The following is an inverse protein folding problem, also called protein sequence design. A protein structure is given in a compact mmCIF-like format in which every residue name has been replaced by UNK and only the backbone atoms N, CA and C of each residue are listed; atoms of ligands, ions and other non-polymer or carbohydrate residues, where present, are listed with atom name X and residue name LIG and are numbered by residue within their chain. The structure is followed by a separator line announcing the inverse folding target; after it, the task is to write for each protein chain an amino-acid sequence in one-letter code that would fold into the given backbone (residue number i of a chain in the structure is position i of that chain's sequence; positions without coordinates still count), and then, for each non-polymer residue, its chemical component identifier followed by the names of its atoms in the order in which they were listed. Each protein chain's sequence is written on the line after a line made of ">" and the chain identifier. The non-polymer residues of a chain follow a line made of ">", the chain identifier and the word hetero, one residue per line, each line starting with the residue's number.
data_IF_778971755863
#
_entry.id   IF_778971755863
#
_cell.length_a   1.000
_cell.length_b   1.000
_cell.length_c   1.000
_cell.angle_alpha   90.00
_cell.angle_beta   90.00
_cell.angle_gamma   90.00
#
_symmetry.space_group_name_H-M   'P 1'
#
loop_
_entity.id
_entity.type
_entity.pdbx_description
1 polymer ?
#
# COMPACT_ATOMS: atom_id res chain seq x y z
N UNK A 1 12.44 -14.31 22.96
CA UNK A 1 12.34 -13.16 23.12
C UNK A 1 11.88 -12.96 21.55
N UNK A 2 10.31 -12.68 21.19
CA UNK A 2 10.14 -12.26 19.63
C UNK A 2 11.11 -11.32 19.30
N UNK A 3 12.06 -11.18 18.56
CA UNK A 3 12.49 -10.05 17.90
C UNK A 3 11.56 -8.95 17.35
N UNK A 4 11.78 -8.29 17.68
CA UNK A 4 10.67 -6.93 17.03
C UNK A 4 11.07 -6.64 16.01
N UNK A 5 10.51 -7.43 14.93
CA UNK A 5 10.95 -7.27 13.35
C UNK A 5 10.93 -5.82 13.09
N UNK A 6 11.78 -5.31 13.33
CA UNK A 6 12.49 -3.72 12.75
C UNK A 6 11.19 -3.11 12.35
N UNK A 7 10.21 -2.86 12.99
CA UNK A 7 8.50 -2.21 13.01
C UNK A 7 9.46 -0.87 11.57
N UNK A 8 9.21 -1.23 10.47
CA UNK A 8 9.50 -0.28 9.44
C UNK A 8 8.57 1.10 9.81
N UNK A 9 9.09 2.22 10.03
CA UNK A 9 8.17 3.39 10.71
C UNK A 9 7.89 4.43 9.24
N UNK A 10 7.22 3.68 8.50
CA UNK A 10 6.92 4.48 7.11
C UNK A 10 5.98 5.77 8.07
N UNK A 11 6.41 7.44 7.80
CA UNK A 11 5.88 8.12 8.40
C UNK A 11 4.27 8.28 7.37
N UNK A 12 3.72 9.06 8.36
CA UNK A 12 1.81 9.22 7.70
C UNK A 12 1.77 9.90 7.04
N UNK A 13 2.14 10.15 5.77
CA UNK A 13 1.27 11.02 4.58
C UNK A 13 0.31 11.87 5.02
N UNK A 14 0.61 13.02 5.05
CA UNK A 14 -0.14 14.03 5.85
C UNK A 14 -0.15 15.55 4.30
N UNK A 15 0.01 14.78 3.02
CA UNK A 15 -0.12 15.84 1.97
C UNK A 15 1.45 16.58 1.54
N UNK A 16 2.50 16.57 2.55
CA UNK A 16 3.70 16.81 2.18
C UNK A 16 4.54 15.66 1.59
N UNK A 17 5.83 16.09 0.48
CA UNK A 17 6.55 15.27 0.64
C UNK A 17 6.00 13.67 -0.55
N UNK A 18 5.07 13.94 -1.08
CA UNK A 18 4.62 12.45 -1.32
C UNK A 18 5.43 11.59 -2.49
N UNK A 19 6.60 11.97 -2.75
CA UNK A 19 7.74 11.20 -3.37
C UNK A 19 8.48 10.54 -1.79
N UNK A 20 9.00 10.96 -0.70
CA UNK A 20 9.70 10.44 0.05
C UNK A 20 8.66 8.99 0.36
N UNK A 21 7.23 9.60 1.23
CA UNK A 21 6.32 8.53 1.45
C UNK A 21 6.06 7.81 0.52
N UNK A 22 6.13 7.74 -1.11
CA UNK A 22 5.84 6.71 -2.08
C UNK A 22 7.09 5.67 -2.14
N UNK A 23 8.28 6.55 -1.68
CA UNK A 23 9.23 5.64 -2.13
C UNK A 23 9.43 4.79 -0.79
N UNK A 24 8.75 5.09 0.52
CA UNK A 24 9.02 4.52 2.08
C UNK A 24 7.72 3.46 1.08
N UNK A 25 6.72 3.66 0.94
CA UNK A 25 5.17 2.54 0.80
C UNK A 25 5.62 1.29 -0.03
N UNK A 26 6.56 1.72 -1.30
CA UNK A 26 7.09 0.90 -2.30
C UNK A 26 7.79 -0.16 -1.72
N UNK A 27 8.90 0.63 -0.97
CA UNK A 27 10.07 -0.37 -0.49
C UNK A 27 9.11 -1.33 0.67
N UNK A 28 8.25 -0.94 1.43
CA UNK A 28 7.64 -2.00 2.24
C UNK A 28 6.37 -2.98 1.37
N UNK A 29 6.03 -2.51 0.50
CA UNK A 29 4.51 -3.67 -0.55
C UNK A 29 5.98 -4.71 -1.18
N UNK A 30 6.95 -4.09 -1.13
CA UNK A 30 7.90 -4.99 -1.86
C UNK A 30 8.61 -6.22 -0.79
N UNK A 31 8.88 -5.77 0.38
CA UNK A 31 9.21 -6.70 1.32
C UNK A 31 7.86 -7.72 2.44
N UNK A 32 7.13 -7.02 1.80
CA UNK A 32 5.82 -8.02 2.39
C UNK A 32 5.57 -9.17 1.03
N UNK A 33 6.10 -8.49 -0.39
CA UNK A 33 5.44 -9.55 -1.48
C UNK A 33 4.08 -8.84 -1.99
N UNK A 34 3.84 -7.84 -1.64
CA UNK A 34 2.70 -7.03 -2.15
C UNK A 34 2.60 -6.11 -3.09
N UNK A 35 3.91 -5.91 -3.92
CA UNK A 35 4.36 -4.80 -5.56
C UNK A 35 3.25 -4.94 -6.34
N UNK A 36 2.50 -6.62 -6.75
CA UNK A 36 2.14 -6.07 -7.84
C UNK A 36 0.71 -5.84 -8.20
N UNK A 37 0.15 -5.43 -7.39
CA UNK A 37 -0.73 -4.63 -6.99
C UNK A 37 -0.48 -3.02 -7.52
N UNK A 38 0.99 -2.78 -7.58
CA UNK A 38 1.15 -0.54 -8.05
C UNK A 38 1.20 -0.64 -9.28
N UNK A 39 1.38 -1.98 -10.34
CA UNK A 39 1.31 -2.47 -11.50
C UNK A 39 0.01 -1.71 -12.19
N UNK A 40 -1.13 -1.89 -11.35
CA UNK A 40 -2.25 -1.47 -11.44
C UNK A 40 -2.61 -3.23 -12.79
N UNK A 41 -2.05 -4.17 -13.25
CA UNK A 41 -2.19 -4.90 -13.74
C UNK A 41 -2.12 -6.54 -13.53
N UNK A 42 -3.20 -7.06 -13.42
CA UNK A 42 -3.42 -8.67 -12.99
C UNK A 42 -2.36 -9.43 -13.87
N UNK A 43 -1.60 -9.57 -13.30
CA UNK A 43 -0.74 -11.56 -14.09
C UNK A 43 -2.10 -12.36 -14.92
N UNK A 44 -1.56 -12.62 -15.69
CA UNK A 44 -2.77 -14.09 -16.52
C UNK A 44 -2.52 -15.13 -15.78
N UNK A 45 -1.51 -15.54 -15.25
CA UNK A 45 -1.69 -16.85 -14.18
C UNK A 45 -2.18 -16.76 -13.03
N UNK A 46 -2.42 -15.04 -12.25
CA UNK A 46 -3.18 -15.09 -11.35
C UNK A 46 -4.71 -15.25 -11.27
N UNK A 47 -6.01 -15.60 -10.56
CA UNK A 47 -6.47 -15.55 -10.16
C UNK A 47 -7.74 -14.72 -10.03
N UNK A 48 -8.68 -14.09 -10.40
CA UNK A 48 -9.49 -13.28 -10.06
C UNK A 48 -9.43 -12.59 -8.44
N UNK A 49 -9.82 -13.70 -7.67
CA UNK A 49 -9.94 -13.90 -6.16
C UNK A 49 -9.04 -13.67 -5.83
N UNK A 50 -7.85 -14.24 -6.10
CA UNK A 50 -6.49 -14.41 -5.95
C UNK A 50 -5.87 -12.61 -5.84
N UNK A 51 -6.23 -12.08 -6.86
CA UNK A 51 -6.00 -10.81 -7.34
C UNK A 51 -6.73 -9.77 -6.38
N UNK A 52 -7.53 -9.63 -6.10
CA UNK A 52 -8.43 -8.84 -5.60
C UNK A 52 -8.36 -8.80 -3.89
N UNK A 53 -7.84 -10.00 -3.55
CA UNK A 53 -7.08 -10.31 -2.37
C UNK A 53 -6.09 -9.31 -2.44
N UNK A 54 -5.11 -9.66 -3.04
CA UNK A 54 -3.65 -9.27 -2.98
C UNK A 54 -3.73 -7.92 -2.80
N UNK A 55 -4.59 -7.12 -3.90
CA UNK A 55 -4.67 -5.80 -4.46
C UNK A 55 -5.36 -5.24 -2.81
N UNK A 56 -6.56 -5.91 -2.29
CA UNK A 56 -6.67 -4.81 -1.02
C UNK A 56 -6.36 -5.04 0.06
N UNK A 57 -5.16 -6.53 0.28
CA UNK A 57 -4.23 -6.59 0.79
C UNK A 57 -3.03 -5.11 0.86
N UNK A 58 -2.93 -4.81 -0.10
CA UNK A 58 -1.70 -3.41 -0.62
C UNK A 58 -2.40 -2.06 -0.38
N UNK A 59 -3.79 -2.15 -0.65
CA UNK A 59 -4.77 -1.31 -0.33
C UNK A 59 -5.08 -0.43 0.88
N UNK A 60 -4.82 -1.74 2.12
CA UNK A 60 -4.99 -1.45 3.30
C UNK A 60 -3.83 -1.32 4.14
N UNK A 61 -2.62 -1.70 3.43
CA UNK A 61 -1.38 -0.94 4.00
C UNK A 61 -0.98 0.03 3.77
N UNK A 62 -1.25 0.59 2.29
CA UNK A 62 -1.54 2.10 1.94
C UNK A 62 -2.13 3.06 2.92
N UNK A 63 -3.40 2.72 2.92
CA UNK A 63 -4.37 3.44 3.98
C UNK A 63 -3.57 3.53 5.39
N UNK A 64 -3.08 2.65 5.93
CA UNK A 64 -2.80 2.74 7.36
C UNK A 64 -1.27 3.91 7.38
N UNK A 65 -0.81 4.19 6.35
CA UNK A 65 0.44 4.97 6.30
C UNK A 65 -0.55 6.20 5.87
N UNK A 66 -1.58 6.65 6.18
CA UNK A 66 -1.82 8.12 5.65
C UNK A 66 -2.46 8.90 7.32
N UNK A 67 -2.58 9.76 6.82
CA UNK A 67 -2.94 11.10 8.14
C UNK A 67 -4.48 10.51 8.01
N UNK A 68 -5.22 10.78 8.92
CA UNK A 68 -6.58 10.92 8.96
C UNK A 68 -7.55 12.05 8.07
N UNK A 69 -6.67 13.20 7.60
CA UNK A 69 -7.89 13.88 6.79
C UNK A 69 -7.30 13.18 4.95
N UNK A 70 -6.70 12.80 5.14
CA UNK A 70 -5.58 12.28 3.82
C UNK A 70 -6.66 11.12 3.44
N UNK A 71 -6.95 10.41 4.52
CA UNK A 71 -7.46 8.64 4.23
C UNK A 71 -9.10 9.43 3.99
N UNK A 72 -9.51 10.13 4.42
CA UNK A 72 -11.06 10.69 4.12
C UNK A 72 -10.89 11.10 2.83
N UNK A 73 -10.04 11.87 2.15
CA UNK A 73 -10.30 12.48 0.57
C UNK A 73 -10.64 11.35 0.16
N UNK A 74 -9.72 10.51 0.23
CA UNK A 74 -9.22 8.86 -1.03
C UNK A 74 -10.14 7.72 -0.20
N UNK A 75 -11.24 7.85 0.78
CA UNK A 75 -12.69 7.29 1.22
C UNK A 75 -12.65 5.85 -0.10
N UNK A 76 -13.36 6.57 -1.48
CA UNK A 76 -13.70 6.22 -2.28
C UNK A 76 -12.93 5.42 -3.19
N UNK A 77 -11.50 5.69 -3.67
CA UNK A 77 -10.60 4.55 -4.23
C UNK A 77 -10.80 3.03 -4.10
N UNK A 78 -10.94 2.57 -4.40
CA UNK A 78 -10.88 0.92 -4.44
C UNK A 78 -9.44 0.14 -4.87
N UNK A 79 -8.75 0.65 -5.34
CA UNK A 79 -7.10 0.52 -5.73
C UNK A 79 -6.27 0.84 -5.62
N UNK A 80 -5.24 -0.41 -5.36
CA UNK A 80 -3.97 0.08 -5.07
C UNK A 80 -3.78 1.39 -5.90
N UNK A 81 -3.57 0.99 -7.02
CA UNK A 81 -2.89 1.81 -8.25
C UNK A 81 -3.67 3.43 -8.41
N UNK A 82 -5.33 3.65 -7.81
CA UNK A 82 -5.59 4.81 -7.84
C UNK A 82 -5.26 5.60 -6.41
N UNK A 83 -3.94 5.31 -5.89
CA UNK A 83 -3.39 5.98 -5.20
C UNK A 83 -2.01 6.26 -4.85
N UNK A 84 -1.21 5.59 -5.92
CA UNK A 84 -0.20 6.03 -6.51
C UNK A 84 0.19 6.87 -7.11
#
# INVERSE_FOLDING_TARGET
>A
MAMDEGKMKIEKFDGADFGFWKMQIEDYLYQKGMQEPLTGRKPEAMKEDEWSFLDRKALGAIRLTLSRNVAFNIAKEKTTVSLM
#
